data_IF_406555300541
#
_entry.id   IF_406555300541
#
_cell.length_a   1.000
_cell.length_b   1.000
_cell.length_c   1.000
_cell.angle_alpha   90.00
_cell.angle_beta   90.00
_cell.angle_gamma   90.00
#
_symmetry.space_group_name_H-M   'P 1'
#
loop_
_entity.id
_entity.type
_entity.pdbx_description
1 polymer ?
#
# COMPACT_ATOMS: atom_id res chain seq x y z
N UNK A 1 28.59 -1.94 -20.72
CA UNK A 1 29.04 -0.92 -20.78
C UNK A 1 27.81 0.52 -20.63
N UNK A 2 26.99 0.21 -19.94
CA UNK A 2 25.83 0.90 -19.61
C UNK A 2 25.97 2.38 -18.62
N UNK A 3 27.72 2.18 -17.80
CA UNK A 3 27.72 3.13 -17.29
C UNK A 3 28.39 4.41 -17.05
N UNK A 4 28.97 4.36 -18.71
CA UNK A 4 29.76 5.09 -19.04
C UNK A 4 28.75 6.53 -20.20
N UNK A 5 27.87 6.52 -20.51
CA UNK A 5 26.69 7.38 -21.14
C UNK A 5 26.25 8.23 -20.87
N UNK A 6 25.55 7.59 -19.21
CA UNK A 6 25.09 9.01 -18.42
C UNK A 6 25.89 10.18 -17.95
N UNK A 7 27.09 9.85 -18.01
CA UNK A 7 28.55 10.63 -17.47
C UNK A 7 28.64 11.99 -18.64
N UNK A 8 27.81 11.68 -20.05
CA UNK A 8 28.30 13.08 -20.69
C UNK A 8 26.70 13.70 -21.48
N UNK A 9 26.16 13.96 -20.17
CA UNK A 9 25.13 14.47 -20.81
C UNK A 9 23.81 14.87 -22.08
N UNK A 10 23.73 13.24 -22.39
CA UNK A 10 23.16 12.73 -23.39
C UNK A 10 21.70 13.14 -23.03
N UNK A 11 20.79 13.24 -24.31
CA UNK A 11 19.57 13.60 -23.49
C UNK A 11 19.16 12.19 -23.18
N UNK A 12 18.39 11.60 -21.70
CA UNK A 12 17.81 10.66 -21.45
C UNK A 12 16.86 10.39 -22.39
N UNK A 13 16.84 9.02 -22.59
CA UNK A 13 15.94 9.01 -23.73
C UNK A 13 14.78 8.87 -23.74
N UNK A 14 14.12 9.97 -24.34
CA UNK A 14 12.35 10.26 -24.10
C UNK A 14 11.64 9.92 -24.85
N UNK A 15 10.20 9.07 -23.74
CA UNK A 15 9.47 8.46 -24.68
C UNK A 15 9.17 9.18 -26.23
N UNK A 16 8.85 8.45 -27.13
CA UNK A 16 8.54 8.69 -28.80
C UNK A 16 7.06 9.72 -28.78
N UNK A 17 7.15 10.75 -29.03
CA UNK A 17 5.85 11.46 -29.41
C UNK A 17 4.50 10.63 -29.54
N UNK A 18 4.96 9.86 -30.66
CA UNK A 18 3.90 9.41 -31.49
C UNK A 18 3.31 7.74 -29.88
N UNK A 19 3.97 7.23 -29.27
CA UNK A 19 3.74 6.40 -28.43
C UNK A 19 2.74 7.17 -27.63
N UNK A 20 2.95 8.53 -27.13
CA UNK A 20 2.49 9.66 -25.77
C UNK A 20 0.83 9.77 -26.53
N UNK A 21 1.14 10.06 -27.78
CA UNK A 21 0.00 10.46 -28.48
C UNK A 21 -0.70 9.00 -28.53
N UNK A 22 -0.42 8.05 -28.67
CA UNK A 22 -1.13 6.89 -28.78
C UNK A 22 -1.83 6.35 -27.78
N UNK A 23 -1.28 6.60 -26.61
CA UNK A 23 -1.40 6.13 -25.22
C UNK A 23 -2.65 7.15 -24.43
N UNK A 24 -2.07 8.34 -24.87
CA UNK A 24 -2.94 9.80 -24.44
C UNK A 24 -4.06 9.53 -25.20
N UNK A 25 -4.56 9.09 -26.43
CA UNK A 25 -5.72 9.29 -27.22
C UNK A 25 -6.44 7.67 -27.02
N UNK A 26 -5.92 6.64 -26.28
CA UNK A 26 -6.42 5.56 -25.68
C UNK A 26 -7.47 5.61 -24.64
N UNK A 27 -6.05 6.33 -23.43
CA UNK A 27 -6.69 6.79 -22.50
C UNK A 27 -8.31 7.76 -22.10
N UNK A 28 -7.86 9.04 -22.92
CA UNK A 28 -9.17 9.88 -23.17
C UNK A 28 -10.36 9.22 -23.78
N UNK A 29 -10.25 8.13 -24.97
CA UNK A 29 -11.21 7.05 -25.26
C UNK A 29 -11.78 6.16 -24.53
N UNK A 30 -10.87 5.79 -23.10
CA UNK A 30 -11.53 5.26 -22.45
C UNK A 30 -11.94 5.79 -20.98
N UNK A 31 -12.18 6.95 -21.11
CA UNK A 31 -12.93 7.96 -19.99
C UNK A 31 -13.50 8.61 -20.69
N UNK A 32 -13.50 8.91 -21.68
CA UNK A 32 -14.64 9.08 -22.58
C UNK A 32 -16.56 7.99 -22.56
N UNK A 33 -15.37 6.87 -22.64
CA UNK A 33 -16.65 6.01 -22.72
C UNK A 33 -17.25 5.48 -21.32
N UNK A 34 -16.04 5.49 -20.22
CA UNK A 34 -16.54 5.59 -18.70
C UNK A 34 -17.26 6.34 -18.65
N UNK A 35 -17.19 7.52 -18.57
CA UNK A 35 -18.23 9.03 -18.43
C UNK A 35 -19.46 9.05 -19.26
N UNK A 36 -19.60 8.44 -20.90
CA UNK A 36 -20.55 8.98 -21.65
C UNK A 36 -21.19 7.89 -22.14
N UNK A 37 -21.10 6.58 -22.21
CA UNK A 37 -21.38 5.44 -22.45
C UNK A 37 -20.78 3.93 -21.61
N UNK A 38 -20.84 4.22 -20.44
CA UNK A 38 -20.50 3.13 -19.40
C UNK A 38 -21.00 1.57 -19.92
N UNK A 39 -22.17 2.11 -20.38
CA UNK A 39 -23.17 0.49 -20.51
C UNK A 39 -22.40 -0.48 -21.97
N UNK A 40 -21.65 0.10 -22.55
CA UNK A 40 -20.25 -0.45 -23.42
C UNK A 40 -19.06 -1.35 -22.87
N UNK A 41 -19.27 -0.99 -21.69
CA UNK A 41 -17.79 -1.60 -21.10
C UNK A 41 -17.93 -2.82 -19.81
N UNK A 42 -19.09 -3.06 -20.04
CA UNK A 42 -20.19 -3.59 -18.90
C UNK A 42 -19.28 -5.58 -18.63
N UNK A 43 -19.05 -5.55 -20.06
CA UNK A 43 -18.04 -6.86 -20.16
C UNK A 43 -16.92 -6.85 -19.65
N UNK A 44 -16.47 -5.72 -19.27
CA UNK A 44 -15.22 -5.94 -18.37
C UNK A 44 -15.21 -5.56 -17.02
N UNK A 45 -14.58 -6.05 -16.36
CA UNK A 45 -14.91 -5.97 -14.74
C UNK A 45 -13.56 -4.64 -14.40
N UNK A 46 -13.83 -4.05 -13.61
CA UNK A 46 -13.18 -3.17 -12.71
C UNK A 46 -11.52 -3.78 -12.28
N UNK A 47 -11.40 -4.75 -12.09
CA UNK A 47 -9.83 -5.17 -11.91
C UNK A 47 -9.54 -5.24 -13.27
N UNK A 48 -10.17 -5.70 -14.47
CA UNK A 48 -9.54 -5.14 -15.83
C UNK A 48 -9.05 -4.80 -16.06
N UNK A 49 -9.86 -3.26 -15.98
CA UNK A 49 -9.46 -1.75 -16.55
C UNK A 49 -8.59 -1.77 -15.59
N UNK A 50 -8.29 -1.67 -14.33
CA UNK A 50 -7.10 -1.14 -13.42
C UNK A 50 -6.05 -1.68 -14.25
N UNK A 51 -5.83 -2.99 -13.95
CA UNK A 51 -4.38 -3.58 -14.84
C UNK A 51 -4.36 -2.93 -15.87
N UNK A 52 -5.46 -2.95 -17.15
CA UNK A 52 -4.60 -2.20 -18.41
C UNK A 52 -3.80 -1.02 -18.14
N UNK A 53 -4.59 -0.02 -16.96
CA UNK A 53 -3.93 1.32 -16.85
C UNK A 53 -2.61 1.14 -15.92
N UNK A 54 -2.61 0.27 -15.15
CA UNK A 54 -1.08 -0.27 -14.03
C UNK A 54 -0.25 -0.88 -15.46
N UNK A 55 -0.77 -1.21 -16.58
CA UNK A 55 0.35 -1.45 -17.82
C UNK A 55 1.33 -0.17 -18.34
N UNK A 56 0.22 1.21 -18.63
CA UNK A 56 0.92 2.08 -18.52
C UNK A 56 2.11 2.98 -17.93
N UNK A 57 2.51 2.07 -16.40
CA UNK A 57 3.62 2.37 -15.50
C UNK A 57 4.68 1.04 -16.09
N UNK A 58 4.30 0.29 -16.30
CA UNK A 58 4.97 -0.90 -17.43
C UNK A 58 5.82 -0.69 -18.88
N UNK A 59 4.89 0.36 -19.51
CA UNK A 59 5.55 0.26 -20.84
C UNK A 59 6.52 1.23 -21.49
N UNK A 60 6.95 2.03 -20.38
CA UNK A 60 8.29 2.71 -20.33
C UNK A 60 8.56 3.46 -19.10
N UNK A 61 9.98 4.18 -19.10
CA UNK A 61 10.98 4.84 -17.67
C UNK A 61 10.05 6.08 -18.64
N UNK A 62 9.11 6.76 -17.83
CA UNK A 62 8.74 8.13 -17.67
C UNK A 62 7.10 8.26 -18.42
N UNK A 63 6.72 7.69 -18.91
CA UNK A 63 5.58 7.60 -19.59
C UNK A 63 4.25 8.14 -18.94
N UNK A 64 4.63 7.94 -17.76
CA UNK A 64 3.62 8.47 -16.61
C UNK A 64 3.44 9.85 -16.15
N UNK A 65 4.60 10.10 -16.53
CA UNK A 65 5.22 11.53 -16.08
C UNK A 65 4.67 12.80 -17.06
N UNK A 66 4.65 11.78 -18.37
CA UNK A 66 3.70 12.90 -19.47
C UNK A 66 2.39 13.45 -18.87
N UNK A 67 2.00 14.94 -18.57
CA UNK A 67 1.25 15.54 -18.16
C UNK A 67 0.02 14.92 -18.60
N UNK A 68 -0.56 14.84 -19.97
CA UNK A 68 -1.20 14.70 -20.22
C UNK A 68 -2.08 13.42 -20.34
N UNK A 69 -1.04 11.78 -19.84
CA UNK A 69 -1.01 10.87 -19.85
C UNK A 69 -1.25 10.56 -18.33
N UNK A 70 -0.40 11.21 -17.48
CA UNK A 70 -0.73 11.55 -16.21
C UNK A 70 -2.08 12.25 -15.37
N UNK A 71 -2.55 13.01 -16.14
CA UNK A 71 -3.83 13.99 -15.66
C UNK A 71 -5.32 13.16 -15.87
N UNK A 72 -5.06 12.15 -17.04
CA UNK A 72 -6.01 11.12 -17.66
C UNK A 72 -6.07 10.16 -16.71
N UNK A 73 -5.09 9.30 -16.18
CA UNK A 73 -5.25 8.02 -15.44
C UNK A 73 -5.45 8.55 -14.10
N UNK A 74 -4.85 9.96 -13.57
CA UNK A 74 -5.60 10.10 -12.33
C UNK A 74 -7.00 10.35 -11.83
N UNK A 75 -7.80 11.03 -13.70
CA UNK A 75 -8.88 10.96 -13.61
C UNK A 75 -9.67 9.66 -13.50
N UNK A 76 -9.08 8.66 -14.75
CA UNK A 76 -9.70 7.09 -14.38
C UNK A 76 -9.01 6.05 -13.09
N UNK A 77 -8.19 6.36 -12.28
CA UNK A 77 -8.26 5.80 -11.16
C UNK A 77 -9.29 6.88 -10.17
N UNK A 78 -9.70 7.58 -9.77
CA UNK A 78 -10.61 8.33 -8.94
C UNK A 78 -12.31 7.75 -9.70
N UNK A 79 -12.22 7.44 -10.91
CA UNK A 79 -13.54 7.10 -10.97
C UNK A 79 -13.50 5.70 -10.80
N UNK A 80 -12.35 4.82 -11.02
CA UNK A 80 -12.66 3.53 -10.29
C UNK A 80 -12.93 3.08 -9.08
N UNK A 81 -12.15 4.27 -8.09
CA UNK A 81 -11.93 3.92 -6.85
C UNK A 81 -13.17 4.74 -6.17
N UNK A 82 -14.31 5.15 -7.08
CA UNK A 82 -15.79 5.53 -6.53
C UNK A 82 -16.63 4.38 -5.93
N UNK A 83 -17.18 4.72 -4.61
CA UNK A 83 -17.40 3.57 -3.27
C UNK A 83 -18.56 2.45 -4.44
N UNK A 84 -19.12 2.94 -5.37
CA UNK A 84 -19.67 1.91 -6.15
C UNK A 84 -19.08 0.87 -6.98
N UNK A 85 -17.87 1.01 -7.95
CA UNK A 85 -17.09 0.60 -8.72
C UNK A 85 -15.92 -0.07 -7.76
N UNK A 86 -15.61 0.85 -6.98
CA UNK A 86 -14.64 0.05 -5.36
C UNK A 86 -15.30 -1.31 -5.16
N UNK A 87 -16.48 -1.57 -4.98
CA UNK A 87 -17.13 -2.35 -4.32
C UNK A 87 -17.17 -3.39 -5.10
N UNK A 88 -17.02 -3.57 -6.62
CA UNK A 88 -16.70 -4.74 -7.61
C UNK A 88 -15.77 -4.95 -7.56
N UNK A 89 -14.45 -4.04 -7.25
CA UNK A 89 -13.06 -4.08 -7.56
C UNK A 89 -12.41 -5.58 -7.30
N UNK A 90 -12.00 -6.57 -8.13
CA UNK A 90 -11.55 -7.83 -7.09
C UNK A 90 -10.38 -8.08 -7.67
N UNK A 91 -9.05 -8.19 -7.27
CA UNK A 91 -7.46 -9.08 -7.84
C UNK A 91 -7.22 -10.17 -7.43
N UNK A 92 -8.59 -11.14 -6.59
CA UNK A 92 -8.32 -11.89 -5.93
C UNK A 92 -8.51 -12.78 -7.31
N UNK A 93 -9.48 -12.44 -8.69
CA UNK A 93 -10.30 -13.63 -9.57
C UNK A 93 -9.28 -13.39 -10.42
N UNK A 94 -9.69 -14.52 -11.75
CA UNK A 94 -8.39 -14.43 -12.86
C UNK A 94 -8.97 -12.84 -14.24
N UNK A 95 -7.98 -12.36 -14.35
CA UNK A 95 -8.02 -11.23 -15.23
C UNK A 95 -8.04 -11.40 -16.81
N UNK A 96 -8.98 -11.04 -17.56
CA UNK A 96 -8.38 -11.68 -18.99
C UNK A 96 -7.77 -10.99 -19.70
N UNK A 97 -6.64 -11.29 -19.93
CA UNK A 97 -5.28 -11.44 -20.69
C UNK A 97 -4.39 -11.17 -19.85
N UNK A 98 -4.09 -11.43 -18.81
CA UNK A 98 -2.75 -11.75 -17.71
C UNK A 98 -3.08 -13.36 -17.31
N UNK A 99 -1.73 -13.74 -16.68
CA UNK A 99 -1.72 -14.84 -16.45
C UNK A 99 -1.86 -15.07 -15.04
N UNK A 100 -1.55 -14.05 -14.14
CA UNK A 100 -1.44 -13.47 -12.75
C UNK A 100 -0.89 -12.54 -12.59
N UNK A 101 -1.98 -11.83 -11.85
CA UNK A 101 -2.17 -10.35 -11.48
C UNK A 101 -0.96 -9.74 -10.03
N UNK A 102 -0.86 -11.29 -9.31
CA UNK A 102 0.33 -11.09 -8.75
C UNK A 102 1.95 -11.02 -9.35
N UNK A 103 1.85 -11.25 -10.38
CA UNK A 103 3.35 -11.82 -11.34
C UNK A 103 3.25 -10.08 -12.23
N UNK A 104 1.99 -9.43 -12.78
CA UNK A 104 1.58 -8.11 -12.80
C UNK A 104 2.24 -7.23 -11.40
N UNK A 105 1.67 -7.57 -10.44
CA UNK A 105 2.07 -6.35 -8.97
C UNK A 105 3.19 -6.49 -8.62
N UNK A 106 4.00 -7.77 -8.68
CA UNK A 106 5.28 -7.90 -8.83
C UNK A 106 6.30 -6.80 -9.88
N UNK A 107 5.52 -6.99 -10.67
CA UNK A 107 6.19 -6.04 -12.04
C UNK A 107 6.31 -4.60 -11.42
N UNK A 108 4.83 -4.03 -11.02
CA UNK A 108 4.79 -3.00 -10.56
C UNK A 108 5.50 -2.25 -9.80
N UNK A 109 5.95 -3.22 -8.81
CA UNK A 109 6.54 -2.69 -7.10
C UNK A 109 8.04 -2.26 -7.74
N UNK A 110 8.59 -3.34 -8.43
CA UNK A 110 9.76 -3.00 -9.00
C UNK A 110 10.06 -2.37 -9.88
N UNK A 111 9.15 -1.59 -11.01
CA UNK A 111 9.11 -0.49 -11.58
C UNK A 111 8.86 1.18 -10.88
N UNK A 112 8.01 0.83 -9.57
CA UNK A 112 7.83 1.73 -8.72
C UNK A 112 9.34 2.21 -8.05
N UNK A 113 9.79 1.05 -7.63
CA UNK A 113 11.22 1.68 -6.56
C UNK A 113 12.12 1.91 -7.87
N UNK A 114 12.47 1.57 -9.47
CA UNK A 114 13.22 1.63 -10.65
C UNK A 114 12.79 3.30 -10.90
N UNK A 115 11.57 3.76 -10.77
CA UNK A 115 11.67 4.82 -11.76
C UNK A 115 10.64 6.17 -11.35
N UNK A 116 9.72 5.68 -9.87
CA UNK A 116 8.06 6.12 -9.53
C UNK A 116 8.88 7.58 -9.25
N UNK A 117 10.28 8.50 -8.55
CA UNK A 117 9.94 9.62 -7.79
C UNK A 117 9.58 9.55 -7.30
N UNK A 118 9.17 8.92 -6.64
CA UNK A 118 7.57 8.96 -5.29
C UNK A 118 6.67 9.76 -5.96
N UNK A 119 6.44 9.54 -6.96
CA UNK A 119 4.75 9.74 -7.67
C UNK A 119 3.88 9.70 -6.98
N UNK A 120 3.25 10.73 -6.52
CA UNK A 120 1.36 10.02 -5.31
C UNK A 120 0.46 9.70 -6.49
N UNK A 121 0.32 9.43 -7.56
CA UNK A 121 0.11 8.91 -8.66
C UNK A 121 0.09 7.35 -8.77
N UNK A 122 0.96 6.80 -9.08
CA UNK A 122 1.74 5.33 -9.04
C UNK A 122 1.66 4.73 -7.75
N UNK A 123 1.82 5.52 -6.67
CA UNK A 123 2.01 5.19 -5.17
C UNK A 123 0.34 5.05 -5.01
N UNK A 124 -0.37 5.70 -5.79
CA UNK A 124 -1.75 5.17 -5.30
C UNK A 124 -2.01 3.67 -6.42
N UNK A 125 -1.84 3.54 -7.19
CA UNK A 125 -1.66 2.36 -8.23
C UNK A 125 -1.38 1.03 -7.39
N UNK A 126 -0.02 1.22 -6.44
CA UNK A 126 0.35 0.66 -5.48
C UNK A 126 -0.39 -0.11 -4.93
N UNK A 127 -0.79 0.95 -4.10
CA UNK A 127 -1.57 0.54 -2.68
C UNK A 127 -2.96 0.04 -2.55
N UNK A 128 -3.60 -0.06 -4.05
CA UNK A 128 -4.68 -0.66 -4.96
C UNK A 128 -4.69 -2.08 -4.19
N UNK A 129 -3.56 -3.04 -4.65
CA UNK A 129 -3.88 -4.86 -4.13
C UNK A 129 -3.67 -4.77 -2.59
N UNK A 130 -3.15 -3.76 -1.86
CA UNK A 130 -3.01 -3.90 -0.32
C UNK A 130 -3.67 -3.63 0.81
N UNK A 131 -5.11 -3.19 0.26
CA UNK A 131 -6.66 -3.42 1.13
C UNK A 131 -6.52 -5.36 1.51
N UNK A 132 -7.07 -4.82 2.69
CA UNK A 132 -7.73 -6.26 3.17
C UNK A 132 -8.14 -7.18 3.13
N UNK A 133 -9.13 -6.70 1.90
CA UNK A 133 -10.27 -8.03 1.26
C UNK A 133 -8.75 -8.77 0.59
N UNK A 134 -7.92 -8.24 -0.19
CA UNK A 134 -6.90 -9.17 -0.69
C UNK A 134 -6.37 -9.95 -0.40
N UNK A 135 -5.53 -10.93 -0.93
CA UNK A 135 -4.67 -11.94 -0.54
C UNK A 135 -3.71 -11.29 -0.12
N UNK A 136 -2.92 -11.66 1.48
CA UNK A 136 -1.96 -11.47 2.04
C UNK A 136 -0.95 -11.36 1.07
N UNK A 137 -0.90 -12.22 0.16
CA UNK A 137 0.63 -12.17 -0.83
C UNK A 137 1.01 -11.00 -1.35
N UNK A 138 -0.18 -9.97 -1.27
CA UNK A 138 0.46 -8.90 -2.01
C UNK A 138 1.10 -7.94 -0.84
N UNK A 139 0.43 -8.00 0.25
CA UNK A 139 1.46 -7.46 1.69
C UNK A 139 2.87 -7.96 1.97
N UNK A 140 2.74 -9.64 2.00
CA UNK A 140 3.87 -10.31 1.90
C UNK A 140 5.02 -9.96 0.90
N UNK A 141 4.79 -9.90 -0.24
CA UNK A 141 5.50 -9.39 -1.22
C UNK A 141 6.25 -8.05 -1.32
N UNK A 142 5.10 -7.02 -0.95
CA UNK A 142 5.84 -5.44 -0.71
C UNK A 142 6.88 -6.09 0.51
N UNK A 143 6.68 -6.34 1.70
CA UNK A 143 7.49 -6.59 3.18
C UNK A 143 9.11 -7.11 2.60
N UNK A 144 8.66 -8.69 1.84
CA UNK A 144 10.02 -9.00 1.97
C UNK A 144 10.97 -9.16 0.67
N UNK A 145 10.14 -8.01 -0.19
CA UNK A 145 11.18 -8.02 -1.92
C UNK A 145 11.31 -6.68 -2.29
N UNK A 146 10.42 -6.13 -1.70
CA UNK A 146 10.60 -4.20 -2.16
C UNK A 146 10.20 -3.04 -0.85
N UNK A 147 11.24 -3.19 -0.25
CA UNK A 147 11.27 -2.46 1.32
C UNK A 147 11.88 -0.93 0.90
N UNK A 148 12.16 -0.71 -0.17
CA UNK A 148 12.37 0.28 -0.37
C UNK A 148 11.47 1.33 -1.16
N UNK A 149 10.43 1.08 -1.47
CA UNK A 149 9.03 1.66 -1.65
C UNK A 149 8.43 2.25 -0.32
N UNK A 150 9.00 2.01 0.90
CA UNK A 150 8.45 2.49 2.00
C UNK A 150 9.15 3.78 2.54
N UNK A 151 10.36 4.45 1.76
CA UNK A 151 11.25 5.48 1.72
C UNK A 151 10.69 6.24 0.81
N UNK A 152 10.18 6.03 -0.09
CA UNK A 152 9.82 7.39 -1.01
C UNK A 152 8.25 6.84 -1.66
N UNK A 153 7.55 6.40 -0.20
CA UNK A 153 6.22 6.37 -0.49
C UNK A 153 5.56 8.02 0.00
N UNK A 154 4.82 8.48 -1.23
CA UNK A 154 4.57 9.94 -0.53
C UNK A 154 3.46 10.63 -0.32
N UNK A 155 2.52 9.13 -0.07
CA UNK A 155 0.75 9.85 0.14
C UNK A 155 0.97 9.86 1.26
N UNK A 156 0.15 11.15 1.88
CA UNK A 156 -0.82 11.53 3.13
C UNK A 156 -2.11 10.90 3.15
N UNK A 157 -2.64 10.45 4.37
CA UNK A 157 -3.67 9.87 4.75
C UNK A 157 -4.89 10.63 3.77
N UNK A 158 -4.81 12.10 3.75
CA UNK A 158 -6.36 13.07 3.22
C UNK A 158 -6.19 12.68 1.32
N UNK A 159 -5.20 12.23 1.03
CA UNK A 159 -4.30 11.81 -0.37
C UNK A 159 -4.81 10.84 -1.25
N UNK A 160 -5.47 9.97 -0.35
CA UNK A 160 -5.84 8.07 -0.56
C UNK A 160 -7.20 8.12 -1.58
N UNK A 161 -6.84 7.65 -2.42
CA UNK A 161 -8.35 7.64 -3.12
C UNK A 161 -9.33 6.44 -2.92
N UNK A 162 -8.65 5.60 -1.74
CA UNK A 162 -9.55 4.68 -1.11
C UNK A 162 -9.85 4.59 0.30
N UNK A 163 -10.80 4.60 0.44
CA UNK A 163 -10.90 5.00 1.92
C UNK A 163 -10.18 4.14 2.93
N UNK A 164 -9.26 4.91 3.90
CA UNK A 164 -8.51 4.12 5.14
C UNK A 164 -8.83 2.64 5.25
N UNK A 165 -10.00 2.60 5.55
CA UNK A 165 -10.72 1.58 6.82
C UNK A 165 -10.76 0.45 5.78
N UNK A 166 -10.45 0.53 4.19
CA UNK A 166 -10.86 -0.63 3.53
C UNK A 166 -8.64 -1.28 4.15
N UNK A 167 -7.72 -0.17 4.57
CA UNK A 167 -6.44 -1.16 4.39
C UNK A 167 -6.68 -1.79 6.51
N UNK A 168 -7.46 -0.61 6.92
CA UNK A 168 -7.14 -1.36 8.50
C UNK A 168 -8.14 -2.31 9.18
N UNK A 169 -8.85 -2.71 8.07
CA UNK A 169 -10.32 -3.56 8.25
C UNK A 169 -10.67 -4.79 7.30
N UNK A 170 -10.95 -5.82 7.28
CA UNK A 170 -11.06 -6.53 8.45
C UNK A 170 -9.51 -6.84 9.73
N UNK A 171 -9.48 -7.30 10.76
CA UNK A 171 -8.12 -7.40 11.14
C UNK A 171 -7.25 -8.32 11.14
N UNK A 172 -6.28 -7.87 10.78
CA UNK A 172 -5.12 -8.77 10.20
C UNK A 172 -5.23 -10.25 11.34
N UNK A 173 -4.66 -11.62 10.65
CA UNK A 173 -4.97 -12.48 11.55
C UNK A 173 -3.80 -13.80 10.97
N UNK A 174 -3.33 -13.28 9.98
CA UNK A 174 -2.22 -13.81 9.20
C UNK A 174 -1.04 -13.74 10.26
N UNK A 175 -0.57 -14.86 10.93
CA UNK A 175 0.49 -14.64 11.88
C UNK A 175 1.99 -14.27 11.06
N UNK A 176 2.17 -14.59 9.98
CA UNK A 176 3.59 -14.18 9.35
C UNK A 176 3.71 -13.34 9.14
N UNK A 177 2.80 -12.57 8.80
CA UNK A 177 2.29 -10.83 7.93
C UNK A 177 2.58 -10.30 9.23
N UNK A 178 1.66 -10.44 9.99
CA UNK A 178 2.23 -9.92 11.40
C UNK A 178 3.48 -10.15 12.16
N UNK A 179 3.88 -11.08 11.66
CA UNK A 179 5.71 -10.87 12.46
C UNK A 179 6.25 -10.21 11.32
N UNK A 180 6.21 -9.82 10.30
CA UNK A 180 6.51 -9.20 9.21
C UNK A 180 6.60 -8.05 9.81
N UNK A 181 5.18 -7.01 9.62
CA UNK A 181 5.02 -6.22 10.34
C UNK A 181 5.36 -5.63 11.28
N UNK A 182 5.61 -6.47 12.53
CA UNK A 182 6.55 -6.29 13.62
C UNK A 182 8.58 -5.89 13.12
N UNK A 183 8.63 -7.00 12.26
CA UNK A 183 9.97 -6.68 12.09
C UNK A 183 10.65 -5.45 10.97
N UNK A 184 9.93 -5.11 10.29
CA UNK A 184 9.80 -3.66 9.71
C UNK A 184 9.90 -2.39 10.48
N UNK A 185 8.73 -2.86 11.50
CA UNK A 185 8.90 -1.35 12.17
C UNK A 185 9.75 -1.09 13.55
N UNK A 186 10.80 -2.91 13.96
CA UNK A 186 11.79 -2.70 14.74
C UNK A 186 12.93 -3.03 13.90
N UNK A 187 13.22 -2.86 13.01
CA UNK A 187 14.10 -2.71 11.93
C UNK A 187 14.18 -1.16 11.72
N UNK A 188 13.32 -0.06 12.02
CA UNK A 188 12.93 0.77 11.41
C UNK A 188 12.90 1.36 10.36
N UNK A 189 12.77 -0.05 9.33
CA UNK A 189 12.10 0.13 7.59
C UNK A 189 11.14 1.04 7.43
N UNK A 190 10.42 0.56 8.23
CA UNK A 190 8.94 1.77 8.17
C UNK A 190 9.06 2.45 9.40
N UNK A 191 8.88 4.33 9.67
CA UNK A 191 9.12 4.51 10.40
C UNK A 191 7.92 5.97 10.72
N UNK A 192 7.45 6.32 11.23
CA UNK A 192 6.25 7.46 11.32
C UNK A 192 6.72 8.80 10.62
N UNK A 193 7.83 9.14 10.31
CA UNK A 193 8.55 10.25 9.58
C UNK A 193 8.48 10.19 8.24
N UNK A 194 8.79 8.84 7.72
CA UNK A 194 8.31 9.06 6.13
C UNK A 194 7.52 7.83 5.54
N UNK A 195 6.87 6.89 5.98
CA UNK A 195 6.41 5.85 6.12
C UNK A 195 5.09 6.03 7.37
N UNK A 196 4.46 6.77 7.28
CA UNK A 196 2.91 7.56 8.27
C UNK A 196 1.93 6.35 7.95
N UNK A 197 1.55 6.28 6.56
CA UNK A 197 0.46 5.56 6.22
C UNK A 197 0.72 3.87 6.78
N UNK A 198 1.58 3.43 6.59
CA UNK A 198 2.39 1.83 6.65
C UNK A 198 2.09 1.71 8.21
N UNK A 199 2.77 2.85 8.48
CA UNK A 199 3.57 2.64 9.84
C UNK A 199 1.74 2.54 10.99
N UNK A 200 1.10 3.03 10.60
CA UNK A 200 -0.50 3.45 11.19
C UNK A 200 -1.17 1.86 10.89
N UNK A 201 -0.56 1.48 9.46
CA UNK A 201 -1.79 0.00 9.20
C UNK A 201 -0.63 -0.95 10.17
N UNK A 202 0.40 -0.88 10.08
CA UNK A 202 1.18 -2.06 11.25
C UNK A 202 0.86 -1.74 12.35
N UNK A 203 0.68 -1.07 13.09
CA UNK A 203 0.97 -0.12 14.33
C UNK A 203 -1.07 -0.98 14.89
N UNK A 204 -1.86 -0.55 14.25
CA UNK A 204 -3.28 -1.20 14.27
C UNK A 204 -3.10 -2.36 14.18
N UNK A 205 -2.59 -2.88 13.29
CA UNK A 205 -3.12 -4.65 13.12
C UNK A 205 -2.00 -5.29 14.43
N UNK A 206 -0.71 -5.16 14.43
CA UNK A 206 0.05 -6.21 15.58
C UNK A 206 -0.87 -5.63 16.91
N UNK A 207 -1.18 -4.71 17.43
CA UNK A 207 -2.09 -4.17 18.69
C UNK A 207 -3.12 -4.76 18.14
N UNK A 208 -3.95 -4.65 17.52
CA UNK A 208 -5.84 -5.18 17.32
C UNK A 208 -5.30 -6.97 17.68
N UNK A 209 -4.16 -7.25 16.99
CA UNK A 209 -4.16 -8.75 16.93
C UNK A 209 -3.84 -9.74 18.64
N UNK A 210 -2.91 -8.48 18.89
CA UNK A 210 -2.14 -8.97 20.40
C UNK A 210 -3.14 -8.72 20.94
N UNK A 211 -4.08 -7.32 21.64
CA UNK A 211 -4.98 -7.10 22.63
C UNK A 211 -6.62 -7.75 21.98
N UNK A 212 -7.42 -8.09 21.07
CA UNK A 212 -7.91 -8.68 20.62
C UNK A 212 -8.61 -9.48 21.41
N UNK A 213 -10.35 -9.83 21.47
CA UNK A 213 -10.73 -10.67 22.24
C UNK A 213 -10.61 -12.06 21.91
N UNK A 214 -10.07 -12.59 21.44
CA UNK A 214 -9.73 -13.82 20.90
C UNK A 214 -8.65 -14.71 21.72
N UNK A 215 -9.09 -15.32 23.08
CA UNK A 215 -9.43 -16.09 24.20
C UNK A 215 -8.16 -16.89 24.42
N UNK A 216 -7.10 -16.96 24.82
CA UNK A 216 -6.18 -17.56 25.75
C UNK A 216 -5.24 -18.07 24.91
N UNK A 217 -4.27 -18.29 25.38
CA UNK A 217 -3.25 -19.04 25.22
C UNK A 217 -2.44 -18.80 23.76
N UNK A 218 -2.30 -18.10 22.86
CA UNK A 218 -2.00 -17.74 22.04
C UNK A 218 -0.17 -17.65 22.08
N UNK A 219 0.56 -18.33 21.52
CA UNK A 219 1.95 -18.54 21.86
C UNK A 219 2.47 -17.55 20.72
N UNK A 220 2.10 -17.25 19.91
CA UNK A 220 2.15 -15.87 18.92
C UNK A 220 2.13 -14.85 18.71
N UNK A 221 0.89 -14.55 20.16
CA UNK A 221 0.48 -13.29 20.64
C UNK A 221 1.24 -12.74 21.49
N UNK A 222 1.95 -13.80 22.42
CA UNK A 222 3.07 -13.53 24.04
C UNK A 222 4.39 -13.28 22.70
N UNK A 223 4.40 -13.93 21.72
CA UNK A 223 6.02 -13.65 20.93
C UNK A 223 6.04 -12.39 20.35
N UNK A 224 4.82 -11.66 20.26
CA UNK A 224 4.76 -10.42 19.42
C UNK A 224 5.03 -9.46 20.45
N UNK A 225 4.75 -10.07 21.66
CA UNK A 225 4.07 -8.76 22.88
C UNK A 225 5.42 -9.08 24.13
N UNK A 226 5.97 -10.29 23.66
CA UNK A 226 7.61 -10.69 24.15
C UNK A 226 8.98 -9.23 23.33
N UNK A 227 8.24 -9.30 21.78
CA UNK A 227 9.64 -8.43 20.77
C UNK A 227 9.15 -7.19 21.29
N UNK A 228 7.85 -6.57 21.54
CA UNK A 228 7.17 -4.76 21.65
C UNK A 228 8.28 -5.13 22.64
N UNK A 229 8.41 -5.28 24.00
CA UNK A 229 8.91 -5.17 25.00
C UNK A 229 10.25 -5.20 25.48
N UNK A 230 10.78 -5.80 24.78
CA UNK A 230 12.17 -5.86 24.72
C UNK A 230 12.67 -5.36 23.44
N UNK A 231 11.88 -4.38 22.61
CA UNK A 231 12.50 -3.13 21.83
C UNK A 231 13.24 -2.04 22.72
N UNK A 232 14.46 -2.01 21.88
CA UNK A 232 15.24 -0.69 22.20
C UNK A 232 14.60 0.85 22.11
N UNK A 233 13.67 0.83 20.95
CA UNK A 233 13.02 1.87 20.73
C UNK A 233 12.16 2.18 21.50
N UNK A 234 12.12 2.94 22.27
CA UNK A 234 11.19 3.32 23.55
C UNK A 234 10.19 4.23 22.90
N UNK A 235 10.06 5.28 21.80
CA UNK A 235 9.24 5.44 20.93
C UNK A 235 8.25 4.63 20.38
N UNK A 236 9.04 3.88 20.00
CA UNK A 236 8.21 2.53 18.90
C UNK A 236 6.99 1.73 20.10
N UNK A 237 7.79 1.16 20.87
CA UNK A 237 7.34 0.76 22.11
C UNK A 237 6.17 1.35 22.95
N UNK A 238 6.40 2.38 23.18
CA UNK A 238 5.57 3.84 23.73
C UNK A 238 4.02 3.71 22.90
N UNK A 239 4.51 3.49 21.40
CA UNK A 239 3.53 4.05 20.15
C UNK A 239 2.46 2.80 20.15
N UNK A 240 3.23 1.37 20.40
CA UNK A 240 2.62 0.32 20.21
C UNK A 240 1.54 0.01 21.09
N UNK A 241 2.56 0.05 22.76
CA UNK A 241 1.60 -0.43 23.82
C UNK A 241 0.41 0.52 24.67
N UNK A 242 0.58 2.26 23.90
CA UNK A 242 -0.39 3.16 24.45
C UNK A 242 -1.38 3.46 23.25
N UNK A 243 -1.24 2.76 22.03
CA UNK A 243 -1.98 2.78 21.09
C UNK A 243 -3.41 3.02 21.06
N UNK A 244 -4.28 3.32 21.13
CA UNK A 244 -5.49 3.65 21.58
C UNK A 244 -6.97 3.45 20.26
N UNK A 245 -6.72 4.15 19.27
CA UNK A 245 -7.77 4.30 18.24
C UNK A 245 -6.91 5.07 17.26
N UNK A 246 -7.60 4.90 15.53
CA UNK A 246 -7.44 5.44 14.93
C UNK A 246 -7.57 7.03 14.27
N UNK A 247 -7.08 7.78 14.28
CA UNK A 247 -7.15 9.19 14.37
C UNK A 247 -6.92 9.94 13.27
N UNK A 248 -7.12 10.36 11.94
CA UNK A 248 -6.23 10.41 10.92
C UNK A 248 -6.43 12.32 10.83
N UNK A 249 -6.76 13.01 11.59
CA UNK A 249 -6.71 14.23 12.37
C UNK A 249 -5.73 14.59 12.71
N UNK A 250 -5.13 13.30 13.94
CA UNK A 250 -3.94 13.50 14.72
C UNK A 250 -2.50 13.44 13.76
N UNK A 251 -1.68 14.84 14.28
CA UNK A 251 -0.60 14.84 13.37
C UNK A 251 0.39 14.02 14.29
N UNK A 252 1.57 13.48 14.07
CA UNK A 252 2.15 12.74 12.40
C UNK A 252 1.43 11.54 12.41
N UNK A 253 0.59 10.99 13.53
CA UNK A 253 0.54 9.46 13.70
C UNK A 253 -0.37 8.77 12.95
N UNK A 254 -1.59 9.33 12.50
CA UNK A 254 -3.03 9.12 12.22
C UNK A 254 -3.79 8.18 13.73
N UNK A 255 -3.32 7.81 15.05
CA UNK A 255 -3.83 7.31 15.83
C UNK A 255 -3.69 8.37 17.16
N UNK A 256 -4.61 8.43 18.06
CA UNK A 256 -4.27 8.50 19.60
C UNK A 256 -3.53 7.46 20.08
N UNK A 257 -2.92 7.78 21.73
CA UNK A 257 -2.29 7.11 22.65
C UNK A 257 -3.13 7.55 23.93
N UNK A 258 -3.50 6.54 24.56
CA UNK A 258 -3.78 6.27 25.67
C UNK A 258 -2.62 7.43 26.69
N UNK A 259 -3.20 8.18 27.71
CA UNK A 259 -2.78 8.97 28.56
C UNK A 259 -1.96 7.99 29.01
N UNK A 260 -2.51 6.79 29.71
CA UNK A 260 -1.78 5.79 30.91
C UNK A 260 -2.12 4.44 30.39
N UNK A 261 -1.44 3.64 30.40
CA UNK A 261 -1.60 2.04 30.10
C UNK A 261 -2.46 1.27 30.32
N UNK A 262 -3.09 0.66 29.38
CA UNK A 262 -4.38 0.12 30.22
C UNK A 262 -4.18 -0.07 31.00
N UNK A 263 -5.34 -1.37 32.21
CA UNK A 263 -5.00 -2.15 33.07
C UNK A 263 -5.23 -3.67 32.25
N UNK A 264 -5.86 -3.91 31.46
CA UNK A 264 -5.79 -5.32 30.68
C UNK A 264 -4.31 -5.20 29.94
N UNK A 265 -3.43 -4.39 29.39
CA UNK A 265 -2.30 -4.40 28.70
C UNK A 265 -1.25 -4.62 29.61
N UNK A 266 -1.40 -3.65 31.13
CA UNK A 266 -0.64 -4.38 32.00
C UNK A 266 -0.68 -5.86 32.75
N UNK A 267 -1.65 -6.55 33.21
CA UNK A 267 -1.89 -7.71 33.06
C UNK A 267 -0.97 -8.56 32.34
N UNK A 268 -1.13 -8.35 31.20
CA UNK A 268 -0.86 -9.07 30.09
C UNK A 268 0.17 -9.20 29.65
N UNK A 269 0.98 -8.35 30.12
CA UNK A 269 2.74 -7.86 29.63
C UNK A 269 3.47 -8.35 31.19
N UNK A 270 2.39 -8.43 32.48
CA UNK A 270 3.29 -8.70 33.80
C UNK A 270 2.86 -10.22 33.65
N UNK A 271 1.94 -10.93 33.39
CA UNK A 271 1.90 -12.38 32.83
C UNK A 271 2.86 -13.03 32.04
N UNK A 272 3.63 -12.24 30.91
CA UNK A 272 4.45 -12.52 29.92
C UNK A 272 5.60 -12.41 30.97
N UNK A 273 6.11 -11.54 31.50
CA UNK A 273 7.19 -10.41 32.52
C UNK A 273 7.74 -12.24 33.46
N UNK A 274 6.86 -12.48 34.02
CA UNK A 274 6.78 -13.97 35.00
C UNK A 274 7.15 -14.86 34.65
N UNK A 275 7.22 -15.03 33.38
CA UNK A 275 7.91 -16.26 32.52
C UNK A 275 9.62 -16.17 32.18
#
# INVERSE_FOLDING_TARGET
MANSLESRGYPVETVPADVVATVTNSLRLVLMLETWRPETLTALTAAAKLTRLMCVFLTGSELFLDSSVHHILSALLRHYTQPGLLAGLDFNMPIPGITSFYDLYKGLLAQYEATSFGDPLFASFVLLPLQQRYGVGFKKLLLSEHDAVFRTFPLQFQELVVPVENYLEPQETDQELLQMYLGVLLSGTVRQQWAPFFYLVMVKHIMGYVFGHQSGQDTAKRSLLRQVMSSRNEILKHHLLYFHQVNLEAPPLGFDLHCQLPPDRLQLMQDIGDL
#
